data_IF_149493291316
#
_entry.id   IF_149493291316
#
_cell.length_a   1.000
_cell.length_b   1.000
_cell.length_c   1.000
_cell.angle_alpha   90.00
_cell.angle_beta   90.00
_cell.angle_gamma   90.00
#
_symmetry.space_group_name_H-M   'P 1'
#
loop_
_entity.id
_entity.type
_entity.pdbx_description
1 polymer ?
#
# COMPACT_ATOMS: atom_id res chain seq x y z
N UNK A 1 14.61 -2.75 17.30
CA UNK A 1 13.64 -2.68 15.84
C UNK A 1 12.71 -4.14 15.65
N UNK A 2 13.35 -4.98 15.84
CA UNK A 2 12.75 -6.40 15.84
C UNK A 2 11.10 -6.52 16.29
N UNK A 3 10.89 -5.47 17.07
CA UNK A 3 9.61 -5.07 17.59
C UNK A 3 8.22 -5.25 16.94
N UNK A 4 8.02 -5.02 15.99
CA UNK A 4 7.06 -5.12 15.17
C UNK A 4 6.02 -6.26 14.64
N UNK A 5 7.20 -6.96 14.25
CA UNK A 5 6.91 -8.91 14.13
C UNK A 5 7.08 -9.57 15.75
N UNK A 6 7.32 -9.17 16.63
CA UNK A 6 7.64 -10.01 17.35
C UNK A 6 6.57 -9.64 18.69
N UNK A 7 5.42 -8.76 18.62
CA UNK A 7 4.48 -8.56 19.71
C UNK A 7 3.01 -9.17 18.76
N UNK A 8 3.05 -10.08 18.03
CA UNK A 8 1.77 -10.14 17.67
C UNK A 8 1.26 -10.24 16.55
N UNK A 9 0.20 -10.44 15.77
CA UNK A 9 -0.20 -10.29 14.58
C UNK A 9 -1.11 -9.03 14.69
N UNK A 10 -1.89 -8.51 16.14
CA UNK A 10 -2.69 -7.75 16.42
C UNK A 10 -1.88 -6.07 16.41
N UNK A 11 -0.17 -6.00 16.80
CA UNK A 11 0.37 -5.45 16.54
C UNK A 11 0.71 -4.96 15.70
N UNK A 12 1.18 -5.86 14.59
CA UNK A 12 1.79 -6.02 12.98
C UNK A 12 0.33 -4.98 12.15
N UNK A 13 -0.92 -5.27 12.38
CA UNK A 13 -2.18 -4.73 12.03
C UNK A 13 -2.50 -3.51 12.42
N UNK A 14 -2.08 -3.04 13.94
CA UNK A 14 -2.16 -1.55 14.43
C UNK A 14 -1.55 -0.95 13.54
N UNK A 15 -0.25 -1.31 13.52
CA UNK A 15 1.23 -0.01 12.95
C UNK A 15 1.37 -0.22 11.57
N UNK A 16 0.94 -1.30 10.62
CA UNK A 16 1.12 -1.38 9.29
C UNK A 16 0.16 -1.93 8.86
N UNK A 17 -1.21 -1.84 9.00
CA UNK A 17 -2.20 -2.28 8.90
C UNK A 17 -2.13 -3.79 8.15
N UNK A 18 -0.95 -4.31 8.20
CA UNK A 18 -1.28 -5.91 7.67
C UNK A 18 -0.78 -7.07 8.95
N UNK A 19 -0.93 -7.94 8.75
CA UNK A 19 -0.69 -8.86 9.54
C UNK A 19 1.29 -10.01 9.39
N UNK A 20 1.89 -10.23 10.14
CA UNK A 20 3.15 -10.79 10.34
C UNK A 20 3.23 -11.59 9.07
N UNK A 21 2.70 -12.22 8.55
CA UNK A 21 2.72 -13.18 7.40
C UNK A 21 2.75 -12.17 6.44
N UNK A 22 1.88 -11.48 5.94
CA UNK A 22 1.87 -10.54 5.19
C UNK A 22 2.82 -9.91 4.15
N UNK A 23 2.98 -8.64 5.99
CA UNK A 23 4.28 -8.08 5.89
C UNK A 23 5.65 -8.24 5.60
N UNK A 24 6.10 -10.19 6.18
CA UNK A 24 7.36 -10.65 5.53
C UNK A 24 7.24 -11.51 4.41
N UNK A 25 6.13 -11.28 3.70
CA UNK A 25 5.95 -11.76 2.25
C UNK A 25 6.25 -10.33 1.54
N UNK A 26 5.57 -9.34 1.97
CA UNK A 26 6.21 -7.99 0.89
C UNK A 26 7.60 -7.81 1.15
N UNK A 27 8.20 -7.67 2.57
CA UNK A 27 9.36 -7.82 2.31
C UNK A 27 10.46 -8.57 1.34
N UNK A 28 9.88 -9.50 1.44
CA UNK A 28 10.47 -10.83 0.43
C UNK A 28 10.38 -9.75 -1.09
N UNK A 29 9.36 -9.69 -1.60
CA UNK A 29 8.74 -9.71 -2.85
C UNK A 29 9.63 -8.06 -3.25
N UNK A 30 9.58 -7.26 -1.65
CA UNK A 30 10.03 -6.23 -2.08
C UNK A 30 11.91 -6.17 -2.71
N UNK A 31 12.23 -7.27 -1.86
CA UNK A 31 13.94 -7.91 -2.01
C UNK A 31 13.98 -8.23 -3.24
N UNK A 32 13.39 -9.29 -3.57
CA UNK A 32 13.55 -10.21 -4.80
C UNK A 32 13.34 -9.62 -5.92
N UNK A 33 12.18 -8.54 -6.11
CA UNK A 33 11.87 -7.90 -7.39
C UNK A 33 11.39 -7.00 -7.04
N UNK A 34 11.30 -6.33 -6.29
CA UNK A 34 11.45 -4.89 -5.93
C UNK A 34 12.83 -4.18 -5.89
N UNK A 35 13.90 -4.86 -5.91
CA UNK A 35 15.48 -4.82 -5.69
C UNK A 35 16.29 -3.91 -4.42
N UNK A 36 15.13 -3.85 -3.10
CA UNK A 36 15.27 -3.30 -2.44
C UNK A 36 16.69 -4.08 -2.11
N UNK A 37 17.32 -3.15 -1.48
CA UNK A 37 18.63 -3.51 -0.56
C UNK A 37 18.39 -2.95 0.80
N UNK A 38 19.27 -3.67 1.71
CA UNK A 38 19.65 -2.79 3.08
C UNK A 38 20.49 -1.47 2.78
N UNK A 39 20.42 -0.94 3.98
CA UNK A 39 21.52 0.37 3.74
C UNK A 39 22.02 0.03 5.16
N UNK A 40 23.64 0.94 5.34
CA UNK A 40 24.36 0.22 6.26
C UNK A 40 24.46 0.14 7.53
N UNK A 41 23.14 0.78 8.01
CA UNK A 41 22.69 0.82 9.36
C UNK A 41 21.13 0.93 9.55
N UNK A 42 20.24 -0.15 8.03
CA UNK A 42 18.80 0.09 8.56
C UNK A 42 18.46 -1.35 7.50
N UNK A 43 17.72 -2.22 8.55
CA UNK A 43 17.38 -3.65 7.49
C UNK A 43 16.13 -3.14 6.77
N UNK A 44 15.84 -4.30 6.02
CA UNK A 44 15.15 -4.04 5.03
C UNK A 44 13.34 -4.01 5.92
N UNK A 45 13.43 -4.57 6.57
CA UNK A 45 12.13 -4.83 7.68
C UNK A 45 11.77 -3.72 8.22
N UNK A 46 12.78 -2.87 8.42
CA UNK A 46 12.75 -1.33 8.98
C UNK A 46 12.47 -0.42 8.11
N UNK A 47 12.98 -0.69 7.02
CA UNK A 47 12.85 0.05 5.65
C UNK A 47 11.21 0.19 5.64
N UNK A 48 10.94 -1.02 4.81
CA UNK A 48 9.48 -1.34 4.59
C UNK A 48 8.40 -0.74 5.89
N UNK A 49 8.87 -0.86 7.47
CA UNK A 49 7.72 -0.58 8.34
C UNK A 49 7.59 0.81 8.24
N UNK A 50 8.73 1.48 8.07
CA UNK A 50 8.64 3.17 8.80
C UNK A 50 7.89 3.48 7.39
N UNK A 51 7.97 3.15 6.15
CA UNK A 51 7.21 3.16 4.80
C UNK A 51 5.88 3.37 4.99
N UNK A 52 5.32 1.91 5.46
CA UNK A 52 3.77 1.08 5.61
C UNK A 52 3.32 2.30 6.90
N UNK A 53 4.05 2.35 7.71
CA UNK A 53 3.99 3.25 9.03
C UNK A 53 3.26 4.36 8.72
N UNK A 54 3.79 5.43 7.48
CA UNK A 54 4.16 6.75 7.09
C UNK A 54 2.57 7.01 6.44
N UNK A 55 2.55 5.58 5.25
CA UNK A 55 1.40 5.87 4.98
C UNK A 55 0.14 5.34 5.55
N UNK A 56 0.19 4.35 6.70
CA UNK A 56 -0.95 3.92 7.41
C UNK A 56 -1.42 4.95 8.36
N UNK A 57 -0.60 5.86 8.52
CA UNK A 57 -0.75 6.89 9.89
C UNK A 57 -0.83 8.50 9.21
N UNK A 58 -0.30 8.29 7.94
CA UNK A 58 -0.20 9.56 7.42
C UNK A 58 0.45 10.52 8.29
N UNK A 59 1.38 10.17 8.52
CA UNK A 59 2.77 10.55 9.93
C UNK A 59 3.68 11.62 9.38
N UNK A 60 3.89 12.31 9.91
CA UNK A 60 4.65 13.77 10.09
C UNK A 60 6.50 13.19 10.21
N UNK A 61 7.55 13.66 8.93
CA UNK A 61 8.80 13.37 9.05
C UNK A 61 9.21 13.61 10.44
N UNK A 62 8.90 14.69 11.42
CA UNK A 62 9.27 14.81 12.63
C UNK A 62 8.42 13.67 13.80
N UNK A 63 7.69 13.16 13.53
CA UNK A 63 7.04 12.41 14.35
C UNK A 63 7.37 10.94 13.90
N UNK A 64 7.80 10.68 12.65
CA UNK A 64 8.70 9.36 12.37
C UNK A 64 9.79 9.30 12.95
N UNK A 65 10.53 10.67 13.36
CA UNK A 65 12.28 10.75 13.71
C UNK A 65 12.19 10.44 15.22
N UNK A 66 11.14 10.69 15.93
CA UNK A 66 10.90 10.27 17.39
C UNK A 66 10.76 8.53 17.56
N UNK A 67 9.99 8.39 16.74
CA UNK A 67 9.50 6.58 16.43
C UNK A 67 10.55 5.56 15.82
N UNK A 68 11.35 6.24 14.66
CA UNK A 68 12.41 5.14 14.57
C UNK A 68 13.66 5.77 14.48
N UNK A 69 13.51 6.92 15.51
CA UNK A 69 15.22 7.10 16.52
C UNK A 69 15.94 7.28 14.94
N UNK A 70 15.42 7.94 13.82
CA UNK A 70 16.22 8.13 12.81
C UNK A 70 16.41 9.64 12.36
N UNK A 71 17.29 9.94 11.72
CA UNK A 71 17.03 11.68 11.16
C UNK A 71 16.32 12.09 10.20
N UNK A 72 15.82 12.73 10.05
CA UNK A 72 14.07 13.47 9.01
C UNK A 72 15.12 12.68 7.77
N UNK A 73 16.68 13.18 7.34
CA UNK A 73 17.39 12.43 5.85
C UNK A 73 17.34 11.48 5.41
N UNK A 74 17.40 10.45 6.53
CA UNK A 74 17.11 8.87 6.85
C UNK A 74 15.83 8.49 6.19
N UNK A 75 14.44 8.70 7.29
CA UNK A 75 13.71 8.90 6.34
C UNK A 75 13.05 9.27 5.60
N UNK A 76 13.55 10.38 4.77
CA UNK A 76 12.47 10.86 3.59
C UNK A 76 13.30 10.11 2.32
N UNK A 77 14.66 9.26 2.64
CA UNK A 77 15.24 8.65 1.74
C UNK A 77 14.73 7.23 2.10
N UNK A 78 14.71 6.57 3.19
CA UNK A 78 14.00 5.50 3.47
C UNK A 78 12.63 5.35 2.42
N UNK A 79 11.75 5.69 2.49
CA UNK A 79 10.45 6.21 1.91
C UNK A 79 10.31 6.43 0.38
N UNK A 80 11.72 7.45 -0.39
CA UNK A 80 11.85 7.02 -1.45
C UNK A 80 12.13 6.16 -2.08
N UNK A 81 13.18 5.39 -1.34
CA UNK A 81 13.89 4.20 -2.03
C UNK A 81 12.72 3.02 -1.66
N UNK A 82 11.92 2.78 -0.99
CA UNK A 82 10.90 1.86 -0.67
C UNK A 82 9.19 1.83 -1.63
N UNK A 83 9.23 3.44 -1.94
CA UNK A 83 8.52 3.45 -3.05
C UNK A 83 8.70 3.35 -3.70
N UNK A 84 9.83 3.52 -4.38
CA UNK A 84 10.62 3.10 -5.90
C UNK A 84 10.60 1.71 -6.21
N UNK A 85 10.58 0.85 -4.72
CA UNK A 85 10.66 -0.77 -5.13
C UNK A 85 9.23 -1.23 -4.96
N UNK A 86 8.36 -0.34 -4.19
CA UNK A 86 6.83 -0.51 -4.65
C UNK A 86 6.02 -0.70 -5.92
N UNK A 87 6.76 0.56 -6.46
CA UNK A 87 6.16 0.60 -7.95
C UNK A 87 6.91 -0.41 -9.01
N UNK A 88 7.99 -0.54 -8.95
CA UNK A 88 8.65 -2.21 -9.72
C UNK A 88 7.69 -3.02 -9.89
N UNK A 89 7.00 -3.50 -8.11
CA UNK A 89 6.27 -4.28 -8.19
C UNK A 89 4.92 -4.17 -9.01
N UNK A 90 4.25 -3.13 -9.48
CA UNK A 90 2.66 -2.58 -9.96
C UNK A 90 2.36 -4.04 -10.57
N UNK A 91 3.16 -4.79 -12.12
CA UNK A 91 2.82 -5.48 -12.56
C UNK A 91 2.04 -6.68 -11.91
N UNK A 92 2.71 -7.14 -10.61
CA UNK A 92 2.51 -8.10 -9.63
C UNK A 92 1.22 -7.79 -9.06
N UNK A 93 1.81 -7.13 -8.39
CA UNK A 93 0.62 -6.16 -7.20
C UNK A 93 -0.90 -5.46 -7.65
N UNK A 94 -0.93 -4.90 -8.94
CA UNK A 94 -1.75 -4.19 -10.03
C UNK A 94 -2.48 -4.94 -10.57
N UNK A 95 -3.58 -5.34 -11.09
CA UNK A 95 -4.40 -6.25 -11.88
C UNK A 95 -4.64 -4.79 -13.17
N UNK A 96 -3.88 -5.45 -13.91
CA UNK A 96 -4.60 -4.50 -15.55
C UNK A 96 -5.82 -4.60 -15.31
N UNK A 97 -6.26 -3.66 -15.49
CA UNK A 97 -7.65 -3.22 -15.96
C UNK A 97 -8.04 -3.78 -17.30
N UNK A 98 -9.09 -4.61 -17.43
CA UNK A 98 -9.82 -5.07 -18.67
C UNK A 98 -11.15 -4.03 -18.57
N UNK A 99 -11.36 -4.00 -19.80
CA UNK A 99 -12.43 -2.92 -20.25
C UNK A 99 -13.38 -3.66 -20.23
N UNK A 100 -14.41 -2.96 -19.90
CA UNK A 100 -15.98 -3.52 -19.85
C UNK A 100 -16.11 -4.24 -21.24
N UNK A 101 -16.85 -5.26 -21.69
CA UNK A 101 -17.28 -5.77 -23.28
C UNK A 101 -18.22 -5.22 -22.89
N UNK A 102 -18.51 -4.52 -24.93
CA UNK A 102 -19.66 -3.83 -24.97
C UNK A 102 -21.05 -5.01 -24.69
N UNK A 103 -21.14 -6.30 -25.12
CA UNK A 103 -21.94 -7.10 -24.88
C UNK A 103 -22.28 -8.15 -23.53
N UNK A 104 -21.24 -7.16 -22.08
CA UNK A 104 -21.51 -7.13 -21.20
C UNK A 104 -22.90 -7.97 -21.04
N UNK A 105 -23.54 -9.25 -20.31
CA UNK A 105 -24.58 -9.30 -19.57
C UNK A 105 -24.33 -9.36 -18.24
N UNK A 106 -23.46 -8.95 -17.35
CA UNK A 106 -23.34 -8.57 -15.94
C UNK A 106 -23.93 -7.18 -15.46
N UNK A 107 -24.97 -7.34 -14.90
CA UNK A 107 -26.17 -6.42 -14.51
C UNK A 107 -25.29 -5.24 -13.90
N UNK A 108 -24.31 -5.46 -13.11
CA UNK A 108 -23.26 -4.85 -12.62
C UNK A 108 -23.04 -3.31 -13.46
N UNK A 109 -22.13 -4.63 -14.65
CA UNK A 109 -21.05 -3.78 -15.63
C UNK A 109 -21.67 -3.51 -16.76
N UNK A 110 -22.95 -3.67 -17.21
CA UNK A 110 -23.40 -3.55 -18.54
C UNK A 110 -23.99 -1.96 -18.32
N UNK A 111 -23.72 -0.84 -17.94
CA UNK A 111 -23.96 0.60 -17.68
C UNK A 111 -22.49 0.77 -18.14
N UNK A 112 -21.41 0.35 -17.91
CA UNK A 112 -19.87 1.17 -18.18
C UNK A 112 -18.90 0.31 -19.19
N UNK A 113 -20.03 0.23 -20.71
CA UNK A 113 -19.48 -0.43 -21.92
C UNK A 113 -18.25 0.29 -21.84
N UNK A 114 -17.11 -0.37 -22.06
CA UNK A 114 -16.00 0.68 -22.91
C UNK A 114 -15.06 0.99 -21.97
N UNK A 115 -15.49 0.83 -20.28
CA UNK A 115 -14.97 1.47 -19.42
C UNK A 115 -14.26 0.97 -18.96
N UNK A 116 -12.97 1.68 -18.89
CA UNK A 116 -11.79 0.75 -17.98
C UNK A 116 -11.93 0.83 -16.63
N UNK A 117 -12.83 -0.09 -16.36
CA UNK A 117 -13.11 -0.59 -14.59
C UNK A 117 -13.31 0.98 -13.98
N UNK A 118 -14.64 0.37 -13.77
CA UNK A 118 -14.77 1.04 -12.10
C UNK A 118 -13.60 -0.09 -11.15
N UNK A 119 -12.58 0.04 -10.86
CA UNK A 119 -11.76 -0.73 -10.50
C UNK A 119 -11.54 -1.76 -9.87
N UNK A 120 -12.23 -1.55 -8.34
CA UNK A 120 -12.84 -2.43 -7.49
C UNK A 120 -14.14 -3.40 -7.11
N UNK A 121 -15.17 -2.88 -8.46
CA UNK A 121 -16.41 -3.03 -8.42
C UNK A 121 -16.94 -2.97 -7.15
N UNK A 122 -16.68 -2.11 -6.64
CA UNK A 122 -17.58 -1.16 -5.45
C UNK A 122 -18.80 -0.15 -6.00
N UNK A 123 -20.17 -0.71 -5.92
CA UNK A 123 -21.09 -0.04 -6.11
C UNK A 123 -21.82 0.73 -5.06
N UNK A 124 -21.43 2.31 -5.21
CA UNK A 124 -21.80 3.34 -4.29
C UNK A 124 -23.42 3.66 -4.58
N UNK A 125 -23.99 3.36 -3.46
CA UNK A 125 -25.80 3.64 -3.88
C UNK A 125 -26.17 5.27 -3.53
N UNK A 126 -25.89 5.98 -4.66
CA UNK A 126 -26.41 7.75 -4.38
C UNK A 126 -27.65 7.48 -4.59
N UNK A 127 -28.31 8.24 -3.42
CA UNK A 127 -29.76 9.18 -3.94
C UNK A 127 -29.37 10.81 -4.04
N UNK A 128 -29.36 10.73 -5.39
CA UNK A 128 -29.53 12.24 -5.35
C UNK A 128 -30.95 12.93 -5.29
N UNK A 129 -30.66 14.32 -4.62
CA UNK A 129 -32.11 15.30 -4.10
C UNK A 129 -32.23 15.44 -5.17
N UNK A 130 -33.88 15.86 -5.40
CA UNK A 130 -34.36 16.07 -6.54
C UNK A 130 -34.24 17.81 -6.23
N UNK A 131 -32.97 18.14 -7.46
CA UNK A 131 -33.27 19.86 -7.79
C UNK A 131 -35.07 19.71 -7.98
N UNK A 132 -35.58 20.93 -6.97
CA UNK A 132 -36.99 21.36 -7.16
C UNK A 132 -37.11 21.90 -8.11
N UNK A 133 -37.53 21.11 -9.49
CA UNK A 133 -38.55 21.92 -10.53
C UNK A 133 -39.63 22.38 -10.24
#
# INVERSE_FOLDING_TARGET
MRCIVSHGDISCTMLVRMNCKTFQKLCTLLRDVGGLRCSWNIEIDEMVAIFLYTIAHNEKNRQLQVTFRRSGETICKVIKTVLNSVLKLHSLLLRKPKPVLEDSDDPKWKHFKNCLGALDGTIVNVRATKENQ
#
